data_IF_828687478309
#
_entry.id   IF_828687478309
#
_cell.length_a   1.000
_cell.length_b   1.000
_cell.length_c   1.000
_cell.angle_alpha   90.00
_cell.angle_beta   90.00
_cell.angle_gamma   90.00
#
_symmetry.space_group_name_H-M   'P 1'
#
loop_
_entity.id
_entity.type
_entity.pdbx_description
1 polymer ?
#
# COMPACT_ATOMS: atom_id res chain seq x y z
N UNK A 1 13.18 -15.57 10.98
CA UNK A 1 13.04 -14.39 9.74
C UNK A 1 12.26 -15.34 8.78
N UNK A 2 10.91 -14.67 8.66
CA UNK A 2 9.99 -15.42 7.60
C UNK A 2 9.24 -14.33 6.86
N UNK A 3 10.10 -14.88 5.51
CA UNK A 3 9.75 -13.98 4.53
C UNK A 3 8.21 -14.18 3.96
N UNK A 4 7.80 -13.23 3.86
CA UNK A 4 6.30 -13.34 2.97
C UNK A 4 6.22 -12.54 1.88
N UNK A 5 5.35 -13.49 0.70
CA UNK A 5 5.25 -12.51 -0.54
C UNK A 5 3.24 -12.34 -0.52
N UNK A 6 3.47 -10.79 -0.74
CA UNK A 6 1.92 -10.65 -1.05
C UNK A 6 1.11 -10.42 -2.05
N UNK A 7 0.22 -10.37 -2.76
CA UNK A 7 0.00 -9.62 -4.18
C UNK A 7 -1.46 -8.81 -3.75
N UNK A 8 -1.44 -7.39 -3.50
CA UNK A 8 -2.38 -6.82 -3.38
C UNK A 8 -3.24 -6.01 -4.85
N UNK A 9 -4.27 -6.25 -5.34
CA UNK A 9 -5.09 -6.19 -6.53
C UNK A 9 -5.92 -4.61 -5.84
N UNK A 10 -5.68 -3.73 -6.45
CA UNK A 10 -6.85 -2.30 -6.30
C UNK A 10 -7.91 -3.00 -6.54
N UNK A 11 -8.88 -2.95 -5.94
CA UNK A 11 -10.06 -3.53 -5.73
C UNK A 11 -11.24 -2.18 -6.35
N UNK A 12 -11.66 -2.73 -7.90
CA UNK A 12 -12.06 -1.98 -8.91
C UNK A 12 -10.91 -1.59 -9.96
N UNK A 13 -10.62 -1.74 -10.69
CA UNK A 13 -10.03 -1.96 -12.00
C UNK A 13 -9.57 0.22 -12.87
N UNK A 14 -9.80 0.92 -11.42
CA UNK A 14 -9.41 2.16 -12.33
C UNK A 14 -7.39 1.86 -11.87
N UNK A 15 -6.73 2.92 -12.56
CA UNK A 15 -5.70 2.77 -12.69
C UNK A 15 -5.39 3.65 -11.56
N UNK A 16 -5.14 3.07 -10.46
CA UNK A 16 -4.70 4.14 -9.25
C UNK A 16 -3.17 4.72 -8.82
N UNK A 17 -2.59 4.19 -9.82
CA UNK A 17 -1.06 4.17 -9.91
C UNK A 17 -0.37 4.84 -11.45
N UNK A 18 -1.22 6.12 -11.70
CA UNK A 18 -1.16 5.93 -13.31
C UNK A 18 0.03 7.26 -13.05
N UNK A 19 0.33 7.61 -11.94
CA UNK A 19 1.82 9.07 -12.24
C UNK A 19 2.05 9.18 -10.73
N UNK A 20 3.10 9.88 -10.72
CA UNK A 20 4.08 9.81 -9.52
C UNK A 20 3.42 10.76 -8.67
N UNK A 21 2.61 11.44 -8.72
CA UNK A 21 1.87 12.23 -7.47
C UNK A 21 1.45 11.03 -6.52
N UNK A 22 0.62 9.86 -7.64
CA UNK A 22 -0.05 9.19 -6.80
C UNK A 22 0.74 7.77 -6.40
N UNK A 23 1.63 7.47 -6.66
CA UNK A 23 2.84 6.46 -6.05
C UNK A 23 3.35 7.00 -5.02
N UNK A 24 3.82 8.70 -4.53
CA UNK A 24 4.04 9.19 -3.53
C UNK A 24 2.45 9.03 -2.51
N UNK A 25 1.63 9.23 -2.66
CA UNK A 25 0.75 9.04 -1.84
C UNK A 25 0.51 7.21 -1.24
N UNK A 26 0.79 6.47 -2.33
CA UNK A 26 1.05 5.41 -1.86
C UNK A 26 2.77 5.48 -0.54
N UNK A 27 3.25 5.67 -1.33
CA UNK A 27 5.12 5.79 -0.20
C UNK A 27 4.53 6.31 1.09
N UNK A 28 4.30 7.45 0.44
CA UNK A 28 3.37 8.11 2.52
C UNK A 28 2.66 7.27 3.02
N UNK A 29 1.39 6.70 2.84
CA UNK A 29 0.78 5.75 3.23
C UNK A 29 1.74 4.48 4.12
N UNK A 30 2.58 3.90 3.45
CA UNK A 30 3.54 3.52 3.84
C UNK A 30 4.44 3.57 5.02
N UNK A 31 5.05 4.91 4.63
CA UNK A 31 5.60 5.19 5.51
C UNK A 31 5.33 5.44 6.85
N UNK A 32 3.69 6.01 6.81
CA UNK A 32 2.68 6.36 7.95
C UNK A 32 2.38 4.54 8.82
N UNK A 33 2.68 3.98 7.92
CA UNK A 33 2.04 2.51 8.88
C UNK A 33 3.06 2.05 9.34
N UNK A 34 4.40 2.19 8.79
CA UNK A 34 5.48 1.52 8.75
C UNK A 34 6.32 2.27 10.11
N UNK A 35 5.87 3.71 10.32
CA UNK A 35 6.33 4.43 11.89
C UNK A 35 5.62 3.91 12.92
N UNK A 36 4.35 2.98 12.99
CA UNK A 36 3.51 3.25 14.08
C UNK A 36 3.50 1.24 13.89
N UNK A 37 3.73 0.43 12.96
CA UNK A 37 4.37 -0.48 13.15
C UNK A 37 5.04 -0.97 11.96
N UNK A 38 6.51 -1.27 12.80
CA UNK A 38 7.23 -1.83 11.69
C UNK A 38 7.49 -3.27 10.90
N UNK A 39 7.75 -2.91 9.60
CA UNK A 39 8.03 -3.99 8.80
C UNK A 39 8.92 -3.46 7.84
N UNK A 40 9.56 -4.19 7.03
CA UNK A 40 10.40 -4.12 5.83
C UNK A 40 9.92 -4.62 4.58
N UNK A 41 10.11 -3.60 3.33
CA UNK A 41 9.71 -3.70 1.77
C UNK A 41 10.89 -4.10 1.37
N UNK A 42 10.87 -5.76 1.28
CA UNK A 42 11.82 -5.96 0.62
C UNK A 42 12.29 -5.76 -1.10
N UNK A 43 10.65 -5.49 -1.46
CA UNK A 43 10.62 -5.40 -3.00
C UNK A 43 9.05 -4.89 -3.14
N UNK A 44 8.97 -4.12 -4.22
CA UNK A 44 7.48 -3.21 -4.26
C UNK A 44 7.49 -3.31 -5.70
N UNK A 45 6.89 -3.54 -6.51
CA UNK A 45 6.54 -3.51 -8.26
C UNK A 45 5.15 -2.90 -8.32
N UNK A 46 4.62 -1.73 -8.73
CA UNK A 46 4.08 -1.01 -8.99
C UNK A 46 3.57 -0.87 -10.57
N UNK A 47 2.43 -1.25 -10.79
CA UNK A 47 1.63 -0.95 -12.03
C UNK A 47 0.62 -0.26 -11.93
N UNK A 48 -0.05 0.44 -13.16
CA UNK A 48 -0.93 1.43 -12.58
C UNK A 48 -2.42 1.05 -11.97
N UNK A 49 -2.39 -0.34 -12.26
CA UNK A 49 -3.83 -1.03 -11.78
C UNK A 49 -3.41 -2.14 -10.41
N UNK A 50 -1.97 -2.40 -10.53
CA UNK A 50 -1.69 -3.57 -9.53
C UNK A 50 -0.43 -3.34 -8.79
N UNK A 51 -0.16 -3.75 -7.29
CA UNK A 51 0.88 -3.57 -6.31
C UNK A 51 0.82 -4.43 -5.94
N UNK A 52 2.40 -4.80 -6.12
CA UNK A 52 3.02 -6.03 -5.62
C UNK A 52 3.91 -5.77 -4.57
N UNK A 53 4.07 -6.65 -3.47
CA UNK A 53 4.98 -6.17 -2.34
C UNK A 53 5.14 -7.59 -1.56
N UNK A 54 7.16 -7.45 -1.10
CA UNK A 54 7.57 -8.74 -0.15
C UNK A 54 7.42 -8.05 1.14
N UNK A 55 7.10 -8.37 1.97
CA UNK A 55 7.42 -7.82 3.21
C UNK A 55 8.39 -8.37 4.02
N UNK A 56 9.17 -8.08 4.69
CA UNK A 56 9.88 -9.16 6.20
C UNK A 56 9.14 -8.41 7.57
N UNK A 57 8.65 -9.26 8.35
CA UNK A 57 7.52 -8.83 9.44
C UNK A 57 8.39 -8.71 10.75
N UNK A 58 8.19 -8.43 11.63
CA UNK A 58 8.86 -8.43 13.18
C UNK A 58 8.45 -10.20 13.17
N UNK A 59 9.14 -10.84 14.18
CA UNK A 59 8.89 -12.00 14.94
C UNK A 59 8.17 -12.00 15.99
N UNK A 60 7.15 -11.39 16.14
CA UNK A 60 6.88 -10.04 17.30
C UNK A 60 5.31 -9.77 17.22
N UNK A 61 5.09 -9.51 15.68
CA UNK A 61 4.26 -9.06 15.12
C UNK A 61 4.22 -9.38 13.54
N UNK A 62 3.61 -10.55 12.89
CA UNK A 62 3.35 -11.33 11.90
C UNK A 62 1.90 -10.50 11.23
N UNK A 63 1.29 -9.43 11.90
CA UNK A 63 -0.20 -9.56 11.44
C UNK A 63 0.45 -8.43 10.14
N UNK A 64 0.62 -8.91 8.97
CA UNK A 64 0.11 -8.19 8.12
C UNK A 64 -0.84 -7.63 7.44
N UNK A 65 -2.19 -8.02 7.97
CA UNK A 65 -3.17 -8.13 7.54
C UNK A 65 -3.53 -6.43 7.62
N UNK A 66 -3.51 -5.89 9.09
CA UNK A 66 -3.74 -5.07 9.89
C UNK A 66 -2.71 -3.97 9.05
N UNK A 67 -1.04 -3.85 8.69
CA UNK A 67 -0.86 -3.26 7.65
C UNK A 67 -1.38 -2.77 6.89
N UNK A 68 -1.30 -3.84 6.07
CA UNK A 68 -2.50 -3.78 4.76
C UNK A 68 -3.51 -3.15 4.90
N UNK A 69 -4.40 -3.61 5.93
CA UNK A 69 -5.62 -2.26 5.67
C UNK A 69 -5.62 -0.94 6.26
N UNK A 70 -4.39 -0.57 7.39
CA UNK A 70 -4.28 0.42 7.48
C UNK A 70 -3.13 1.57 6.41
N UNK A 71 -2.54 0.34 5.74
CA UNK A 71 -2.17 1.16 4.14
C UNK A 71 -3.09 1.60 3.10
N UNK A 72 -3.96 0.66 3.02
CA UNK A 72 -5.46 1.15 1.75
C UNK A 72 -6.04 1.91 2.34
N UNK A 73 -6.66 2.30 3.84
CA UNK A 73 -7.67 3.28 4.54
C UNK A 73 -6.51 4.26 4.08
N UNK A 74 -5.25 4.87 5.09
CA UNK A 74 -4.30 5.72 4.75
C UNK A 74 -4.12 6.31 3.11
N UNK A 75 -3.97 5.61 2.21
CA UNK A 75 -4.00 5.78 0.82
C UNK A 75 -5.51 6.13 0.16
N UNK A 76 -6.05 5.70 0.26
CA UNK A 76 -7.73 5.97 -0.43
C UNK A 76 -8.37 7.16 0.30
N UNK A 77 -7.93 7.86 1.91
CA UNK A 77 -8.28 9.05 2.23
C UNK A 77 -7.53 10.45 1.56
N UNK A 78 -6.53 9.75 0.94
CA UNK A 78 -5.65 10.77 0.09
C UNK A 78 -6.06 11.19 -1.20
N UNK A 79 -6.20 10.09 -2.11
CA UNK A 79 -6.89 9.99 -3.05
C UNK A 79 -8.14 11.17 -3.27
N UNK A 80 -7.95 12.19 -4.97
CA UNK A 80 -8.75 13.34 -4.46
C UNK A 80 -10.33 12.70 -5.16
N UNK A 81 -11.44 13.35 -3.75
CA UNK A 81 -12.57 12.92 -4.53
C UNK A 81 -12.53 12.75 -5.88
N UNK A 82 -13.10 11.88 -6.31
CA UNK A 82 -13.94 11.18 -7.65
C UNK A 82 -14.98 13.04 -7.58
N UNK A 83 -14.66 13.63 -8.78
CA UNK A 83 -15.33 14.75 -9.12
C UNK A 83 -16.87 14.00 -9.71
N UNK A 84 -17.64 15.04 -8.38
CA UNK A 84 -19.12 14.77 -9.51
C UNK A 84 -18.74 15.58 -10.50
N UNK A 85 -19.36 14.98 -11.37
CA UNK A 85 -19.40 15.27 -12.61
C UNK A 85 -20.30 16.31 -12.88
N UNK A 86 -19.70 17.69 -13.37
CA UNK A 86 -20.19 18.70 -13.99
C UNK A 86 -20.69 18.10 -15.66
#
# INVERSE_FOLDING_TARGET
>A
MAERIFTAEANRRQPLFINDARVELLRHAFREVKAKRPFDVVAAVILPNHLHCLWNLPEDDADFSVRWHRIKTSFSRRLPAKGVGA
#
